data_IF_705204841925
#
_entry.id   IF_705204841925
#
_cell.length_a   1.000
_cell.length_b   1.000
_cell.length_c   1.000
_cell.angle_alpha   90.00
_cell.angle_beta   90.00
_cell.angle_gamma   90.00
#
_symmetry.space_group_name_H-M   'P 1'
#
loop_
_entity.id
_entity.type
_entity.pdbx_description
1 polymer ?
#
# COMPACT_ATOMS: atom_id res chain seq x y z
N UNK A 1 -5.87 18.58 -8.94
CA UNK A 1 -5.25 17.65 -7.61
C UNK A 1 -4.41 16.82 -7.99
N UNK A 2 -3.59 16.70 -6.71
CA UNK A 2 -2.70 15.81 -7.33
C UNK A 2 -2.17 14.63 -6.11
N UNK A 3 -2.51 13.38 -7.05
CA UNK A 3 -1.94 11.76 -6.25
C UNK A 3 -0.80 11.49 -5.38
N UNK A 4 -0.69 11.67 -4.33
CA UNK A 4 0.33 10.92 -3.59
C UNK A 4 0.60 9.42 -3.27
N UNK A 5 1.14 8.84 -4.19
CA UNK A 5 1.22 7.68 -3.80
C UNK A 5 2.29 6.88 -2.66
N UNK A 6 2.14 6.51 -1.62
CA UNK A 6 3.32 6.24 -0.66
C UNK A 6 4.16 5.19 -1.23
N UNK A 7 4.58 4.20 -1.98
CA UNK A 7 4.89 3.78 -3.05
C UNK A 7 6.03 4.66 -3.63
N UNK A 8 5.44 5.91 -4.14
CA UNK A 8 6.31 6.64 -4.48
C UNK A 8 7.50 7.56 -3.58
N UNK A 9 6.50 7.90 -2.47
CA UNK A 9 8.00 8.69 -1.20
C UNK A 9 8.65 7.43 -0.91
N UNK A 10 7.76 5.95 -0.46
CA UNK A 10 9.43 5.44 -0.03
C UNK A 10 10.26 5.11 -1.25
N UNK A 11 9.90 4.89 -2.59
CA UNK A 11 11.17 4.51 -3.86
C UNK A 11 11.59 5.90 -4.57
N UNK A 12 10.73 6.16 -5.15
CA UNK A 12 10.69 7.37 -6.32
C UNK A 12 11.14 8.53 -5.50
N UNK A 13 10.69 8.90 -4.34
CA UNK A 13 11.47 10.48 -3.96
C UNK A 13 12.72 10.19 -2.99
N UNK A 14 12.72 8.99 -2.59
CA UNK A 14 14.26 8.85 -2.28
C UNK A 14 15.27 9.13 -2.94
N UNK A 15 14.91 7.61 -4.36
CA UNK A 15 15.75 8.03 -5.50
C UNK A 15 15.99 9.08 -6.02
N UNK A 16 15.22 9.87 -6.50
CA UNK A 16 15.37 10.76 -7.52
C UNK A 16 14.04 12.09 -7.35
N UNK A 17 14.15 13.12 -6.47
CA UNK A 17 13.44 14.23 -6.20
C UNK A 17 12.74 14.74 -6.89
N UNK A 18 13.81 15.05 -8.11
CA UNK A 18 13.36 15.79 -9.23
C UNK A 18 12.34 15.21 -10.59
N UNK A 19 12.42 13.61 -10.45
CA UNK A 19 11.61 13.03 -10.99
C UNK A 19 10.26 12.46 -10.49
N UNK A 20 10.13 12.85 -8.74
CA UNK A 20 9.28 12.80 -8.50
C UNK A 20 8.53 13.75 -8.54
N UNK A 21 9.00 15.24 -8.33
CA UNK A 21 8.32 16.39 -8.96
C UNK A 21 7.40 15.87 -10.38
N UNK A 22 8.37 15.61 -11.12
CA UNK A 22 7.42 15.56 -12.79
C UNK A 22 6.55 14.45 -12.72
N UNK A 23 6.72 13.32 -12.05
CA UNK A 23 5.97 12.57 -12.37
C UNK A 23 4.68 13.35 -11.57
N UNK A 24 4.86 13.76 -10.58
CA UNK A 24 3.04 14.14 -9.73
C UNK A 24 2.59 15.78 -10.28
N UNK A 25 3.50 16.32 -10.90
CA UNK A 25 2.97 17.82 -11.09
C UNK A 25 3.18 18.01 -12.73
N UNK A 26 3.84 17.32 -13.42
CA UNK A 26 3.56 17.18 -15.02
C UNK A 26 3.52 15.88 -15.56
N UNK A 27 2.86 15.18 -14.68
CA UNK A 27 2.60 13.43 -15.25
C UNK A 27 3.79 12.71 -15.88
N UNK A 28 5.22 13.21 -15.84
CA UNK A 28 5.66 12.49 -16.75
C UNK A 28 6.52 11.64 -15.82
N UNK A 29 6.18 10.20 -15.82
CA UNK A 29 6.78 8.78 -15.29
C UNK A 29 8.33 8.99 -15.82
N UNK A 30 8.96 7.56 -14.93
CA UNK A 30 10.06 7.37 -15.42
C UNK A 30 9.41 5.71 -16.38
N UNK A 31 10.06 5.31 -17.29
CA UNK A 31 10.32 4.27 -18.05
C UNK A 31 9.45 3.24 -16.75
N UNK A 32 8.68 2.21 -17.38
CA UNK A 32 8.09 1.30 -16.08
C UNK A 32 9.08 -0.06 -16.70
N UNK A 33 9.52 -0.60 -15.58
CA UNK A 33 10.40 -2.05 -15.71
C UNK A 33 9.42 -3.17 -15.42
N UNK A 34 9.29 -3.99 -16.66
CA UNK A 34 8.48 -5.44 -15.91
C UNK A 34 8.58 -5.76 -14.90
N UNK A 35 7.51 -5.50 -14.10
CA UNK A 35 7.46 -6.16 -12.55
C UNK A 35 7.20 -7.60 -13.18
N UNK A 36 8.01 -8.63 -12.62
CA UNK A 36 7.62 -9.88 -12.56
C UNK A 36 6.77 -10.17 -12.33
N UNK A 37 5.33 -10.99 -12.92
CA UNK A 37 4.03 -11.67 -12.56
C UNK A 37 4.01 -12.58 -11.65
N UNK A 38 5.84 -12.98 -11.57
CA UNK A 38 5.82 -13.94 -10.12
C UNK A 38 5.69 -13.47 -9.04
N UNK A 39 5.94 -12.23 -8.79
CA UNK A 39 5.68 -11.83 -7.51
C UNK A 39 4.31 -11.36 -6.95
N UNK A 40 3.37 -10.84 -7.89
CA UNK A 40 1.42 -10.56 -7.55
C UNK A 40 1.44 -11.60 -7.32
N UNK A 41 1.58 -13.01 -8.16
CA UNK A 41 0.94 -14.51 -8.03
C UNK A 41 1.54 -15.07 -7.13
N UNK A 42 2.50 -14.78 -6.00
CA UNK A 42 3.26 -15.24 -4.52
C UNK A 42 2.32 -14.10 -4.14
N UNK A 43 2.54 -13.20 -3.66
CA UNK A 43 1.57 -12.20 -2.80
C UNK A 43 0.37 -12.91 -2.63
N UNK A 44 -0.66 -12.61 -4.31
CA UNK A 44 -2.10 -13.12 -3.81
C UNK A 44 -2.22 -14.37 -3.14
N UNK A 45 -1.42 -15.35 -3.16
CA UNK A 45 -1.50 -16.47 -2.43
C UNK A 45 -1.25 -16.61 -1.15
N UNK A 46 -0.37 -15.77 -0.74
CA UNK A 46 -0.19 -16.16 0.77
C UNK A 46 -1.16 -15.04 1.21
N UNK A 47 -1.44 -14.13 0.70
CA UNK A 47 -2.32 -12.75 1.22
C UNK A 47 -3.74 -13.30 1.28
N UNK A 48 -4.21 -14.21 0.28
CA UNK A 48 -5.52 -14.10 -0.23
C UNK A 48 -5.90 -15.64 0.83
N UNK A 49 -5.22 -16.71 1.15
CA UNK A 49 -4.92 -17.72 2.39
C UNK A 49 -5.45 -17.21 3.56
N UNK A 50 -5.21 -15.69 3.92
CA UNK A 50 -5.31 -15.51 5.25
C UNK A 50 -6.44 -14.85 5.90
N UNK A 51 -6.99 -14.33 4.55
CA UNK A 51 -8.79 -13.29 4.79
C UNK A 51 -9.37 -14.32 5.66
N UNK A 52 -10.03 -14.06 6.71
CA UNK A 52 -10.82 -14.39 7.72
C UNK A 52 -9.76 -15.30 8.97
N UNK A 53 -8.40 -15.13 9.00
CA UNK A 53 -7.59 -15.79 9.82
C UNK A 53 -7.56 -15.13 11.48
N UNK A 54 -6.79 -16.10 11.72
CA UNK A 54 -5.95 -15.07 12.74
C UNK A 54 -4.28 -14.98 12.29
N UNK A 55 -3.97 -14.05 12.42
CA UNK A 55 -1.91 -14.05 12.44
C UNK A 55 -1.14 -14.90 13.12
N UNK A 56 -1.88 -15.46 14.31
CA UNK A 56 -1.14 -16.17 14.85
C UNK A 56 -1.11 -17.87 13.79
N UNK A 57 -2.49 -18.10 13.19
CA UNK A 57 -2.22 -19.36 12.11
C UNK A 57 -0.88 -19.45 11.27
N UNK A 58 -0.55 -18.17 10.89
CA UNK A 58 0.64 -17.82 10.02
C UNK A 58 2.25 -18.41 11.21
N UNK A 59 2.21 -17.54 12.61
CA UNK A 59 3.40 -17.94 13.13
C UNK A 59 2.62 -17.12 14.97
N UNK A 60 3.33 -18.13 15.49
CA UNK A 60 2.59 -17.78 16.93
C UNK A 60 3.30 -16.62 17.90
N UNK A 61 4.17 -16.13 16.32
CA UNK A 61 5.04 -14.73 17.01
C UNK A 61 4.61 -13.08 16.84
N UNK A 62 3.19 -13.68 15.55
CA UNK A 62 2.24 -12.61 15.58
C UNK A 62 1.49 -11.94 16.09
N UNK A 63 1.46 -10.85 16.74
CA UNK A 63 0.07 -10.53 17.64
C UNK A 63 -1.65 -11.03 17.05
N UNK A 64 -2.01 -11.39 18.12
CA UNK A 64 -3.75 -11.65 17.56
C UNK A 64 -4.46 -11.15 16.99
N UNK A 65 -5.23 -11.20 16.25
CA UNK A 65 -5.56 -10.38 14.61
C UNK A 65 -6.33 -11.00 13.39
N UNK A 66 -7.57 -10.84 13.38
CA UNK A 66 -8.19 -11.66 12.57
C UNK A 66 -7.93 -10.65 10.84
N UNK A 67 -7.39 -11.44 10.05
CA UNK A 67 -7.51 -10.80 8.89
C UNK A 67 -9.11 -10.45 8.30
N UNK A 68 -8.83 -8.48 8.05
CA UNK A 68 -10.85 -8.56 7.63
C UNK A 68 -10.59 -8.51 6.05
N UNK A 69 -9.63 -7.90 4.89
CA UNK A 69 -9.71 -7.85 4.25
C UNK A 69 -8.20 -7.98 3.08
N UNK A 70 -7.66 -7.85 2.18
CA UNK A 70 -6.83 -7.63 1.39
C UNK A 70 -6.79 -6.72 0.22
N UNK A 71 -5.36 -6.02 -0.16
CA UNK A 71 -5.75 -5.22 -1.43
C UNK A 71 -6.68 -4.29 -1.99
N UNK A 72 -6.89 -3.60 -0.78
CA UNK A 72 -8.04 -2.82 -1.04
C UNK A 72 -7.45 -1.24 -0.89
N UNK A 73 -7.84 -0.30 -1.95
CA UNK A 73 -7.16 0.95 -1.34
C UNK A 73 -7.75 1.71 -0.46
N UNK A 74 -6.94 3.05 -0.12
CA UNK A 74 -7.06 3.57 1.15
C UNK A 74 -6.63 5.01 0.12
N UNK A 75 -7.63 6.16 1.13
CA UNK A 75 -7.03 7.43 0.97
C UNK A 75 -7.38 8.41 1.79
N UNK A 76 -6.51 9.30 1.74
CA UNK A 76 -6.79 10.44 3.03
C UNK A 76 -7.67 11.53 2.57
N UNK A 77 -8.34 12.30 3.25
CA UNK A 77 -8.65 13.49 3.26
C UNK A 77 -7.79 14.26 2.86
N UNK A 78 -8.22 15.31 2.11
CA UNK A 78 -7.60 16.25 1.61
C UNK A 78 -7.12 17.28 2.73
N UNK A 79 -5.87 17.42 2.90
CA UNK A 79 -5.36 18.50 3.99
C UNK A 79 -5.64 19.87 3.45
N UNK A 80 -6.02 20.79 4.57
CA UNK A 80 -6.35 22.46 4.62
C UNK A 80 -5.64 23.45 3.94
N UNK A 81 -5.68 23.68 2.87
CA UNK A 81 -4.75 24.66 1.94
C UNK A 81 -4.13 23.87 1.03
N UNK A 82 -4.19 23.04 1.00
CA UNK A 82 -3.38 21.71 0.13
C UNK A 82 -4.36 21.70 -1.41
N UNK A 83 -3.77 20.87 -2.88
CA UNK A 83 -4.42 20.63 -2.87
C UNK A 83 -4.24 18.88 -3.77
N UNK A 84 -3.51 18.05 -2.60
CA UNK A 84 -3.10 16.92 -2.82
C UNK A 84 -3.62 15.75 -1.72
N UNK A 85 -3.47 15.08 -2.24
CA UNK A 85 -4.10 13.74 -1.16
C UNK A 85 -3.18 11.99 -1.29
N UNK A 86 -3.28 11.86 -0.15
CA UNK A 86 -2.17 10.39 0.01
C UNK A 86 -3.16 8.80 -0.73
N UNK A 87 -3.31 8.42 -1.36
CA UNK A 87 -3.93 7.38 -1.68
C UNK A 87 -3.17 6.02 -1.96
N UNK A 88 -3.36 4.86 -1.42
CA UNK A 88 -2.81 3.74 -1.95
C UNK A 88 -3.11 2.42 -1.63
N UNK A 89 -2.48 1.73 -2.02
CA UNK A 89 -3.07 0.07 -1.86
C UNK A 89 -2.48 -0.61 -0.61
N UNK A 90 -3.04 -1.32 0.39
CA UNK A 90 -2.62 -2.08 1.04
C UNK A 90 -2.68 -3.33 1.13
N UNK A 91 -1.60 -4.16 1.75
CA UNK A 91 -1.52 -5.59 1.59
C UNK A 91 -2.48 -5.95 1.82
N UNK A 92 -2.52 -6.46 3.39
CA UNK A 92 -3.71 -6.91 4.53
C UNK A 92 -4.16 -5.82 5.80
N UNK A 93 -5.37 -5.72 6.09
CA UNK A 93 -6.28 -5.11 6.79
C UNK A 93 -6.53 -6.12 8.07
N UNK A 94 -6.05 -5.74 9.62
CA UNK A 94 -6.21 -6.67 10.31
C UNK A 94 -7.21 -6.03 11.64
N UNK A 95 -8.03 -6.72 12.10
CA UNK A 95 -8.90 -6.15 13.05
C UNK A 95 -8.16 -7.06 14.68
N UNK A 96 -7.86 -6.19 15.42
CA UNK A 96 -7.19 -6.56 16.81
C UNK A 96 -8.49 -7.25 17.44
N UNK A 97 -8.19 -7.09 18.73
CA UNK A 97 -9.15 -7.34 19.85
C UNK A 97 -9.98 -6.36 20.33
N UNK A 98 -9.06 -5.20 20.27
CA UNK A 98 -9.85 -4.42 21.08
C UNK A 98 -10.74 -3.38 19.86
N UNK A 99 -10.90 -3.90 18.91
CA UNK A 99 -11.22 -3.36 17.55
C UNK A 99 -10.77 -1.94 16.45
N UNK A 100 -9.65 -2.25 16.94
CA UNK A 100 -8.55 -1.28 16.39
C UNK A 100 -7.87 -2.52 15.08
N UNK A 101 -7.49 -1.37 13.78
CA UNK A 101 -6.71 -1.61 12.87
C UNK A 101 -5.25 -1.46 12.57
#
# INVERSE_FOLDING_TARGET
MYKLSPSDFAYLYEECKHCYYLKIRKGIGRPQLPFPGVFSAINTRLQGNMVGKDLCELSDKLPAGIVESQEKFVQSDIPPGTNVFISGKYDLLVRLSDGTH
#
